data_IF_162527303234
#
_entry.id   IF_162527303234
#
_cell.length_a   1.000
_cell.length_b   1.000
_cell.length_c   1.000
_cell.angle_alpha   90.00
_cell.angle_beta   90.00
_cell.angle_gamma   90.00
#
_symmetry.space_group_name_H-M   'P 1'
#
loop_
_entity.id
_entity.type
_entity.pdbx_description
1 polymer ?
#
# COMPACT_ATOMS: atom_id res chain seq x y z
N UNK A 1 -18.10 18.68 -4.76
CA UNK A 1 -17.21 17.75 -4.75
C UNK A 1 -16.12 17.62 -5.90
N UNK A 2 -14.68 18.13 -5.17
CA UNK A 2 -14.19 17.82 -6.49
C UNK A 2 -13.33 16.08 -6.37
N UNK A 3 -14.09 15.33 -7.83
CA UNK A 3 -13.55 14.34 -7.83
C UNK A 3 -11.75 13.79 -8.08
N UNK A 4 -11.39 13.09 -7.25
CA UNK A 4 -10.12 12.89 -6.57
C UNK A 4 -9.11 12.03 -8.36
N UNK A 5 -8.06 12.54 -8.24
CA UNK A 5 -7.18 12.54 -9.77
C UNK A 5 -6.82 11.10 -10.67
N UNK A 6 -6.60 10.16 -9.22
CA UNK A 6 -7.29 8.72 -9.50
C UNK A 6 -8.04 8.03 -10.03
N UNK A 7 -9.03 8.34 -9.71
CA UNK A 7 -10.44 8.13 -10.69
C UNK A 7 -10.55 8.06 -11.77
N UNK A 8 -9.57 9.15 -12.14
CA UNK A 8 -9.95 9.78 -13.65
C UNK A 8 -8.85 8.67 -14.51
N UNK A 9 -7.55 8.82 -13.49
CA UNK A 9 -6.44 8.52 -14.22
C UNK A 9 -5.82 7.03 -14.04
N UNK A 10 -6.86 6.40 -13.45
CA UNK A 10 -6.56 4.79 -13.47
C UNK A 10 -7.54 4.33 -13.85
N UNK A 11 -7.31 3.88 -15.52
CA UNK A 11 -8.32 3.08 -16.22
C UNK A 11 -8.67 2.26 -15.36
N UNK A 12 -8.11 0.89 -15.41
CA UNK A 12 -8.00 -0.13 -14.81
C UNK A 12 -9.38 -0.27 -13.54
N UNK A 13 -10.84 -1.15 -13.92
CA UNK A 13 -11.22 -0.86 -12.46
C UNK A 13 -10.65 -1.67 -11.37
N UNK A 14 -10.00 -2.96 -11.31
CA UNK A 14 -9.32 -3.18 -10.29
C UNK A 14 -8.42 -2.68 -9.54
N UNK A 15 -7.62 -2.06 -10.58
CA UNK A 15 -6.33 -1.22 -9.83
C UNK A 15 -6.93 0.03 -8.75
N UNK A 16 -8.04 0.64 -9.60
CA UNK A 16 -9.12 1.48 -8.96
C UNK A 16 -9.38 1.42 -7.36
N UNK A 17 -10.20 0.26 -7.55
CA UNK A 17 -10.43 -0.19 -6.43
C UNK A 17 -9.71 -0.96 -5.16
N UNK A 18 -8.56 -1.25 -5.77
CA UNK A 18 -7.30 -1.61 -4.86
C UNK A 18 -6.71 -0.48 -4.06
N UNK A 19 -6.65 1.01 -5.04
CA UNK A 19 -6.43 1.98 -4.48
C UNK A 19 -7.45 2.93 -3.34
N UNK A 20 -8.98 2.73 -3.50
CA UNK A 20 -9.99 2.73 -2.80
C UNK A 20 -9.85 2.01 -1.72
N UNK A 21 -9.51 0.74 -1.84
CA UNK A 21 -8.92 -0.12 -0.78
C UNK A 21 -8.29 0.61 0.66
N UNK A 22 -7.06 0.76 -0.56
CA UNK A 22 -6.09 1.34 0.49
C UNK A 22 -6.02 2.53 1.29
N UNK A 23 -6.76 3.14 0.43
CA UNK A 23 -7.48 4.44 1.00
C UNK A 23 -8.32 4.76 1.99
N UNK A 24 -9.67 3.76 2.20
CA UNK A 24 -10.20 3.38 2.90
C UNK A 24 -10.18 2.28 3.72
N UNK A 25 -8.70 2.09 4.23
CA UNK A 25 -8.63 1.08 4.85
C UNK A 25 -9.34 -0.45 5.18
N UNK A 26 -9.67 -0.53 3.45
CA UNK A 26 -10.89 -1.20 3.37
C UNK A 26 -10.07 -2.36 2.42
N UNK A 27 -8.98 -3.07 2.75
CA UNK A 27 -8.09 -4.21 2.39
C UNK A 27 -8.90 -5.51 3.96
N UNK A 28 -9.57 -6.26 3.21
CA UNK A 28 -9.99 -7.34 4.48
C UNK A 28 -8.59 -8.16 4.39
N UNK A 29 -7.56 -8.24 3.82
CA UNK A 29 -6.76 -8.95 3.72
C UNK A 29 -5.78 -8.99 4.41
N UNK A 30 -5.21 -7.18 5.08
CA UNK A 30 -3.77 -7.06 6.05
C UNK A 30 -4.58 -7.39 7.40
N UNK A 31 -3.29 -7.65 8.16
CA UNK A 31 -3.78 -8.37 9.53
C UNK A 31 -4.31 -6.99 10.48
N UNK A 32 -3.71 -5.64 10.35
CA UNK A 32 -4.08 -4.28 10.80
C UNK A 32 -5.49 -4.09 10.57
N UNK A 33 -6.08 -4.45 9.46
CA UNK A 33 -7.75 -4.60 9.01
C UNK A 33 -8.76 -5.64 9.88
N UNK A 34 -7.78 -6.98 9.88
CA UNK A 34 -8.67 -8.02 10.01
C UNK A 34 -9.02 -7.59 11.55
N UNK A 35 -7.90 -7.35 12.41
CA UNK A 35 -8.20 -7.15 14.00
C UNK A 35 -8.68 -6.03 14.16
N UNK A 36 -9.01 -4.62 13.13
CA UNK A 36 -9.42 -3.37 13.56
C UNK A 36 -11.33 -4.28 13.44
N UNK A 37 -11.60 -5.04 12.53
CA UNK A 37 -12.77 -5.41 12.25
C UNK A 37 -13.31 -6.79 13.07
N UNK A 38 -12.56 -6.87 13.84
CA UNK A 38 -12.49 -8.49 15.01
C UNK A 38 -12.68 -7.29 15.96
N UNK A 39 -14.00 -7.08 16.39
CA UNK A 39 -14.13 -6.85 17.76
C UNK A 39 -13.81 -7.78 18.67
N UNK A 40 -13.21 -8.17 19.65
CA UNK A 40 -12.83 -9.25 20.40
C UNK A 40 -14.15 -9.46 20.87
N UNK A 41 -14.73 -10.61 21.47
CA UNK A 41 -15.86 -10.90 22.39
C UNK A 41 -16.25 -10.10 23.29
N UNK A 42 -14.61 -10.12 23.61
CA UNK A 42 -15.03 -8.81 24.99
C UNK A 42 -14.81 -7.48 25.65
N UNK A 43 -14.63 -7.07 24.10
CA UNK A 43 -14.42 -5.46 23.73
C UNK A 43 -13.00 -5.13 23.82
N UNK A 44 -12.35 -5.84 24.22
CA UNK A 44 -10.45 -5.18 23.95
C UNK A 44 -10.21 -4.81 22.69
N UNK A 45 -9.36 -3.83 22.49
CA UNK A 45 -8.56 -3.85 21.28
C UNK A 45 -7.56 -4.66 21.25
N UNK A 46 -7.73 -5.25 20.12
CA UNK A 46 -5.91 -5.97 20.20
C UNK A 46 -4.67 -4.96 20.00
N UNK A 47 -3.76 -5.10 20.45
CA UNK A 47 -2.72 -3.96 20.21
C UNK A 47 -2.04 -4.17 18.63
N UNK A 48 -1.68 -2.95 18.11
CA UNK A 48 -1.55 -2.71 17.02
C UNK A 48 0.55 -4.12 16.69
N UNK A 49 1.29 -4.22 17.80
CA UNK A 49 2.35 -5.05 17.85
C UNK A 49 1.96 -6.39 18.32
N UNK A 50 0.69 -6.57 18.03
CA UNK A 50 -0.13 -8.50 18.03
C UNK A 50 -0.43 -8.50 16.58
N UNK A 51 0.53 -8.09 15.73
CA UNK A 51 -0.48 -8.30 14.28
C UNK A 51 1.06 -8.43 13.43
N UNK A 52 1.47 -9.78 13.22
CA UNK A 52 2.83 -9.99 12.46
C UNK A 52 2.50 -9.76 11.25
N UNK A 53 3.46 -9.57 10.37
CA UNK A 53 3.45 -9.56 8.71
C UNK A 53 3.71 -11.00 8.63
N UNK A 54 2.89 -11.75 7.91
CA UNK A 54 2.20 -13.04 7.30
C UNK A 54 3.77 -13.46 6.71
N UNK A 55 4.60 -12.94 6.05
CA UNK A 55 5.69 -12.92 5.26
C UNK A 55 7.41 -13.24 6.36
N UNK A 56 7.26 -11.64 6.88
CA UNK A 56 8.88 -11.44 7.34
C UNK A 56 8.76 -11.41 8.61
N UNK A 57 7.29 -11.71 9.43
CA UNK A 57 7.12 -11.90 11.39
C UNK A 57 7.40 -10.43 11.40
N UNK A 58 7.15 -9.28 11.02
CA UNK A 58 7.91 -7.88 11.13
C UNK A 58 6.31 -7.47 12.46
N UNK A 59 6.66 -6.82 13.29
CA UNK A 59 5.56 -6.90 14.62
C UNK A 59 4.11 -6.29 13.77
N UNK A 60 4.45 -5.60 12.81
CA UNK A 60 2.85 -4.63 12.33
C UNK A 60 3.00 -5.45 10.66
N UNK A 61 2.20 -5.69 10.04
CA UNK A 61 1.25 -5.52 8.90
C UNK A 61 0.63 -4.51 8.34
N UNK A 62 1.18 -3.36 8.51
CA UNK A 62 0.63 -2.51 8.03
C UNK A 62 0.90 -2.10 6.65
N UNK A 63 0.16 -1.07 5.55
CA UNK A 63 -0.10 -0.77 4.29
C UNK A 63 1.54 -0.20 3.94
N UNK A 64 2.03 0.49 4.55
CA UNK A 64 3.29 1.14 4.67
C UNK A 64 4.37 -0.01 4.87
N UNK A 65 4.32 -1.11 5.49
CA UNK A 65 5.47 -2.44 5.22
C UNK A 65 5.04 -3.40 4.21
N UNK A 66 3.58 -3.27 3.64
CA UNK A 66 3.21 -4.28 2.77
C UNK A 66 3.66 -3.64 1.26
N UNK A 67 3.46 -2.35 1.47
CA UNK A 67 4.11 -1.70 -0.18
C UNK A 67 5.35 -1.50 0.26
N UNK A 68 6.15 -0.94 1.32
CA UNK A 68 7.83 0.07 1.17
C UNK A 68 8.75 -1.31 2.04
N UNK A 69 8.33 -2.21 3.11
CA UNK A 69 9.33 -2.59 3.69
C UNK A 69 9.72 -3.96 3.79
N UNK A 70 8.25 -4.63 3.05
CA UNK A 70 8.28 -6.10 3.67
C UNK A 70 9.16 -6.88 2.84
N UNK A 71 9.68 -8.05 3.59
CA UNK A 71 11.28 -8.84 2.55
C UNK A 71 11.23 -10.37 2.41
N UNK A 72 10.15 -10.69 3.50
CA UNK A 72 9.85 -12.25 3.14
C UNK A 72 9.39 -12.76 2.09
N UNK A 73 9.13 -12.19 1.13
CA UNK A 73 8.71 -12.87 -0.13
C UNK A 73 9.20 -12.07 -1.21
N UNK A 74 10.14 -13.31 -2.34
CA UNK A 74 10.71 -12.57 -3.63
C UNK A 74 9.92 -11.84 -4.56
N UNK A 75 8.71 -12.43 -4.81
CA UNK A 75 8.18 -11.99 -5.60
C UNK A 75 7.17 -10.14 -5.09
N UNK A 76 7.60 -9.83 -4.26
CA UNK A 76 7.14 -8.84 -3.59
C UNK A 76 8.31 -7.78 -3.45
N UNK A 77 9.23 -7.98 -3.28
CA UNK A 77 10.88 -7.52 -3.62
C UNK A 77 10.80 -7.44 -4.85
N UNK A 78 10.84 -8.43 -5.97
CA UNK A 78 10.58 -7.96 -7.37
C UNK A 78 9.51 -6.64 -7.87
N UNK A 79 8.40 -6.60 -7.54
CA UNK A 79 7.65 -6.15 -7.83
C UNK A 79 7.51 -4.73 -7.12
N UNK A 80 8.19 -4.35 -5.71
CA UNK A 80 8.71 -3.42 -5.48
C UNK A 80 10.01 -2.64 -5.96
N UNK A 81 10.99 -3.29 -6.53
CA UNK A 81 12.10 -3.15 -7.20
C UNK A 81 11.51 -2.45 -8.63
N UNK A 82 10.70 -2.98 -9.73
CA UNK A 82 10.17 -2.78 -10.62
C UNK A 82 9.46 -1.40 -10.14
N UNK A 83 8.78 -1.40 -9.58
CA UNK A 83 7.81 0.25 -8.93
C UNK A 83 8.73 1.19 -8.79
N UNK A 84 10.00 0.97 -8.20
CA UNK A 84 10.93 2.14 -8.28
C UNK A 84 11.56 2.59 -9.24
N UNK A 85 11.99 1.61 -9.78
CA UNK A 85 13.01 1.61 -11.05
C UNK A 85 11.47 2.96 -11.88
N UNK A 86 10.38 2.51 -11.72
CA UNK A 86 9.28 3.20 -12.75
C UNK A 86 9.30 4.48 -12.31
N UNK A 87 8.99 5.09 -10.82
CA UNK A 87 8.96 5.92 -10.18
C UNK A 87 10.55 6.91 -10.35
N UNK A 88 11.21 6.58 -10.25
CA UNK A 88 12.63 7.00 -10.64
C UNK A 88 12.59 7.36 -12.19
N UNK A 89 12.34 6.66 -13.01
CA UNK A 89 12.53 7.34 -14.46
C UNK A 89 11.35 8.46 -14.88
N UNK A 90 10.15 8.44 -13.83
CA UNK A 90 9.52 9.37 -13.55
C UNK A 90 9.70 10.58 -13.38
N UNK A 91 10.35 10.78 -11.94
CA UNK A 91 10.63 11.67 -11.03
C UNK A 91 12.32 11.32 -10.01
N UNK A 92 12.95 11.39 -11.03
CA UNK A 92 14.57 11.07 -9.84
C UNK A 92 14.50 11.62 -8.64
N UNK A 93 13.94 12.77 -8.52
CA UNK A 93 13.92 12.95 -6.76
C UNK A 93 13.56 11.91 -5.98
N UNK A 94 12.18 11.00 -6.53
CA UNK A 94 11.83 10.30 -5.53
C UNK A 94 12.31 8.77 -5.24
N UNK A 95 13.60 9.03 -4.26
CA UNK A 95 14.32 8.01 -3.83
C UNK A 95 13.03 6.71 -3.37
N UNK A 96 14.05 5.96 -3.24
CA UNK A 96 12.88 4.91 -2.23
C UNK A 96 13.40 5.17 -0.79
N UNK A 97 14.53 5.95 -0.53
CA UNK A 97 15.15 6.50 0.92
C UNK A 97 13.77 7.53 1.34
N UNK A 98 13.82 8.89 0.39
CA UNK A 98 12.40 9.27 0.42
C UNK A 98 11.02 8.88 0.76
N UNK A 99 10.87 7.96 0.02
CA UNK A 99 9.48 7.26 -0.11
C UNK A 99 9.24 6.70 1.31
N UNK A 100 10.19 5.72 1.86
CA UNK A 100 10.00 5.49 2.67
C UNK A 100 10.29 6.21 4.19
N UNK A 101 11.14 7.51 4.15
CA UNK A 101 10.75 8.40 5.66
C UNK A 101 9.78 9.29 5.34
N UNK A 102 9.20 9.52 4.34
CA UNK A 102 7.77 10.25 3.78
C UNK A 102 6.51 9.31 3.29
N UNK A 103 6.63 8.77 3.95
CA UNK A 103 5.34 6.97 3.09
C UNK A 103 4.35 7.86 2.65
N UNK A 104 3.37 8.47 3.73
CA UNK A 104 2.14 8.71 3.53
C UNK A 104 2.31 9.67 2.73
N UNK A 105 2.84 10.93 2.83
CA UNK A 105 3.28 11.93 2.00
C UNK A 105 3.08 11.42 0.56
N UNK A 106 3.65 10.47 0.49
CA UNK A 106 4.49 10.14 -0.83
C UNK A 106 3.47 9.01 -1.87
N UNK A 107 2.69 8.77 -0.51
CA UNK A 107 1.25 8.09 -1.10
C UNK A 107 0.52 8.59 -1.67
N UNK A 108 -0.14 10.26 -0.70
CA UNK A 108 -0.36 11.26 -1.84
C UNK A 108 -0.39 12.02 -2.84
N UNK A 109 1.19 12.22 -2.76
CA UNK A 109 1.41 12.52 -4.11
C UNK A 109 1.26 11.80 -5.19
N UNK A 110 1.39 10.16 -5.00
CA UNK A 110 1.48 9.01 -6.45
C UNK A 110 -0.39 9.14 -6.49
N UNK A 111 -0.93 9.55 -5.73
CA UNK A 111 -2.44 9.42 -6.25
C UNK A 111 -2.88 11.02 -6.85
N UNK A 112 -2.39 11.96 -6.13
CA UNK A 112 -2.37 13.51 -7.00
C UNK A 112 -1.91 13.45 -8.53
N UNK A 113 -0.66 12.89 -8.30
CA UNK A 113 -0.40 12.58 -9.85
C UNK A 113 -0.51 12.17 -10.91
N UNK A 114 -0.52 12.62 -12.47
CA UNK A 114 -1.10 12.14 -13.26
C UNK A 114 -0.04 10.82 -13.66
N UNK A 115 0.90 10.63 -14.18
CA UNK A 115 1.46 9.38 -14.89
C UNK A 115 2.00 8.33 -13.71
N UNK A 116 2.35 8.95 -12.35
CA UNK A 116 2.63 8.29 -11.07
C UNK A 116 1.89 7.14 -10.89
N UNK A 117 0.15 7.97 -10.46
CA UNK A 117 -0.93 7.38 -10.27
C UNK A 117 -1.49 5.82 -10.77
N UNK A 118 -1.71 5.71 -12.13
CA UNK A 118 -1.67 4.54 -12.85
C UNK A 118 -0.46 3.06 -11.97
N UNK A 119 1.22 4.09 -12.40
CA UNK A 119 1.81 3.15 -11.88
C UNK A 119 1.56 2.58 -10.36
N UNK A 120 1.35 3.42 -9.13
CA UNK A 120 1.00 3.17 -8.11
C UNK A 120 -0.14 2.21 -7.71
N UNK A 121 -1.15 2.57 -8.81
CA UNK A 121 -2.56 2.08 -8.18
C UNK A 121 -2.01 0.04 -8.99
N UNK A 122 -1.38 0.30 -9.99
CA UNK A 122 -0.79 -1.31 -10.37
C UNK A 122 -0.52 -1.86 -9.27
N UNK A 123 0.23 -1.01 -8.65
CA UNK A 123 1.63 -1.87 -7.65
C UNK A 123 1.03 -2.40 -6.46
N UNK A 124 -0.41 -1.13 -6.05
CA UNK A 124 -0.86 -1.47 -4.88
C UNK A 124 -2.00 -2.67 -4.89
N UNK A 125 -2.20 -2.61 -5.95
CA UNK A 125 -3.34 -3.82 -6.42
C UNK A 125 -2.42 -5.34 -6.93
N UNK A 126 -1.06 -5.05 -7.17
CA UNK A 126 -0.14 -6.28 -7.31
C UNK A 126 0.73 -6.80 -5.72
N UNK A 127 0.22 -5.60 -5.23
CA UNK A 127 0.80 -6.28 -3.41
C UNK A 127 -0.14 -6.99 -2.91
N UNK A 128 -1.61 -6.02 -3.04
CA UNK A 128 -2.93 -6.37 -1.91
C UNK A 128 -3.44 -7.56 -2.60
N UNK A 129 -2.99 -8.37 -3.35
CA UNK A 129 -3.61 -9.64 -4.24
C UNK A 129 -2.29 -10.40 -3.58
N UNK A 130 -1.54 -10.45 -3.03
CA UNK A 130 -0.38 -11.36 -2.63
C UNK A 130 -0.71 -11.62 -1.26
N UNK A 131 -1.42 -10.65 -0.48
CA UNK A 131 -1.77 -10.44 1.10
C UNK A 131 -2.86 -10.57 0.75
#
# INVERSE_FOLDING_TARGET
LKMRQYLRNVIVPAHRKALTCLLCSDHCTLAIEMYRRVQCPKGYEIAQDNRPCRYCNAPTESEVHALFLCGGNDDLVERRNTFFARVSAISPSLTPAHILQNSIPSIHLFIEHRDLGPIFAKFVYDVLIMF
#
